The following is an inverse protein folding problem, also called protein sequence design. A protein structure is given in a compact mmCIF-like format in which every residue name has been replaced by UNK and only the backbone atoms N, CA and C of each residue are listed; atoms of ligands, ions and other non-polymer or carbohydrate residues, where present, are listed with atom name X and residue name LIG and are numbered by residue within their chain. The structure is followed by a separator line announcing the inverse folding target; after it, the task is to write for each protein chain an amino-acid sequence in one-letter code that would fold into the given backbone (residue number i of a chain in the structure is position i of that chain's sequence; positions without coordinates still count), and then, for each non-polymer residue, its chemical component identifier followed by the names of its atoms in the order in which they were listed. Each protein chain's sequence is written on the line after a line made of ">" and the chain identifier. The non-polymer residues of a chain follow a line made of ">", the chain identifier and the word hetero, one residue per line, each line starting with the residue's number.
data_IF_883388354500
#
_entry.id   IF_883388354500
#
_cell.length_a   1.000
_cell.length_b   1.000
_cell.length_c   1.000
_cell.angle_alpha   90.00
_cell.angle_beta   90.00
_cell.angle_gamma   90.00
#
_symmetry.space_group_name_H-M   'P 1'
#
loop_
_entity.id
_entity.type
_entity.pdbx_description
1 polymer ?
#
# COMPACT_ATOMS: atom_id res chain seq x y z
N UNK A 1 -23.30 -1.77 14.99
CA UNK A 1 -23.89 -3.22 15.13
C UNK A 1 -22.19 -4.34 14.37
N UNK A 2 -21.40 -4.45 15.19
CA UNK A 2 -20.57 -5.35 14.62
C UNK A 2 -21.05 -6.89 14.52
N UNK A 3 -21.60 -7.01 13.25
CA UNK A 3 -22.43 -8.03 13.06
C UNK A 3 -21.76 -9.82 13.13
N UNK A 4 -21.10 -10.07 14.18
CA UNK A 4 -20.40 -11.46 14.26
C UNK A 4 -19.62 -11.58 15.18
N UNK A 5 -20.67 -11.95 16.18
CA UNK A 5 -19.64 -12.39 17.53
C UNK A 5 -18.95 -13.64 17.41
N UNK A 6 -17.87 -13.42 16.59
CA UNK A 6 -16.45 -14.71 16.14
C UNK A 6 -16.27 -14.10 17.44
N UNK A 7 -15.34 -15.05 18.34
CA UNK A 7 -14.63 -15.00 18.89
C UNK A 7 -13.15 -14.82 18.81
N UNK A 8 -12.04 -14.20 19.75
CA UNK A 8 -10.74 -13.79 19.18
C UNK A 8 -10.14 -14.84 18.53
N UNK A 9 -10.37 -16.00 19.95
CA UNK A 9 -9.90 -17.30 19.09
C UNK A 9 -10.09 -18.05 17.66
N UNK A 10 -11.43 -18.24 17.60
CA UNK A 10 -11.84 -18.19 16.06
C UNK A 10 -11.52 -17.30 15.02
N UNK A 11 -11.52 -16.44 15.70
CA UNK A 11 -10.86 -15.11 14.40
C UNK A 11 -9.16 -15.87 14.45
N UNK A 12 -8.22 -15.42 15.17
CA UNK A 12 -6.81 -16.07 15.18
C UNK A 12 -7.11 -17.41 14.18
N UNK A 13 -7.99 -18.87 14.69
CA UNK A 13 -8.04 -19.64 13.50
C UNK A 13 -8.48 -19.40 12.35
N UNK A 14 -9.12 -18.71 12.01
CA UNK A 14 -9.83 -18.74 10.76
C UNK A 14 -8.27 -17.81 9.57
N UNK A 15 -7.73 -17.05 10.64
CA UNK A 15 -6.79 -16.29 10.19
C UNK A 15 -4.84 -17.01 10.50
N UNK A 16 -5.43 -18.11 10.52
CA UNK A 16 -3.75 -18.89 10.68
C UNK A 16 -2.87 -17.92 11.97
N UNK A 17 -3.57 -16.98 12.52
CA UNK A 17 -2.56 -16.82 13.91
C UNK A 17 -2.50 -16.64 15.18
N UNK A 18 -1.47 -16.26 16.04
CA UNK A 18 -2.12 -16.29 17.39
C UNK A 18 -2.50 -15.80 17.73
N UNK A 19 -3.37 -16.05 18.88
CA UNK A 19 -4.38 -15.66 19.96
C UNK A 19 -4.10 -14.17 20.38
N UNK A 20 -2.80 -14.15 20.51
CA UNK A 20 -2.05 -13.08 21.08
C UNK A 20 -1.75 -12.12 20.37
N UNK A 21 -1.87 -12.37 18.93
CA UNK A 21 -1.76 -11.25 17.60
C UNK A 21 -2.66 -10.64 17.19
N UNK A 22 -4.02 -11.49 17.32
CA UNK A 22 -5.39 -11.32 17.29
C UNK A 22 -5.56 -10.36 18.17
N UNK A 23 -5.51 -10.75 19.25
CA UNK A 23 -5.59 -9.44 20.44
C UNK A 23 -5.40 -8.00 20.14
N UNK A 24 -4.00 -8.13 20.09
CA UNK A 24 -3.03 -6.80 19.68
C UNK A 24 -3.92 -6.61 18.64
N UNK A 25 -4.24 -6.64 17.39
CA UNK A 25 -4.81 -6.71 16.46
C UNK A 25 -6.28 -6.08 16.95
N UNK A 26 -7.19 -6.39 17.46
CA UNK A 26 -8.49 -5.89 17.78
C UNK A 26 -8.39 -4.51 18.74
N UNK A 27 -7.61 -4.54 19.50
CA UNK A 27 -7.39 -3.61 20.38
C UNK A 27 -6.49 -2.57 20.00
N UNK A 28 -5.52 -2.59 18.79
CA UNK A 28 -4.95 -2.04 18.12
C UNK A 28 -6.80 -1.03 16.71
N UNK A 29 -7.35 -1.82 16.62
CA UNK A 29 -8.43 -1.55 15.58
C UNK A 29 -9.50 -0.97 16.63
N UNK A 30 -9.70 -1.32 17.95
CA UNK A 30 -10.41 -0.29 19.15
C UNK A 30 -9.71 1.16 19.44
N UNK A 31 -8.66 1.51 19.19
CA UNK A 31 -8.37 2.45 19.50
C UNK A 31 -8.22 3.92 18.43
N UNK A 32 -8.40 3.22 16.66
CA UNK A 32 -8.05 3.36 15.72
C UNK A 32 -9.75 4.05 15.75
N UNK A 33 -10.89 3.34 16.11
CA UNK A 33 -12.54 3.85 16.13
C UNK A 33 -12.51 4.57 17.46
N UNK A 34 -11.47 4.60 18.55
CA UNK A 34 -11.45 5.98 19.35
C UNK A 34 -11.25 7.10 19.17
N UNK A 35 -10.35 7.07 17.69
CA UNK A 35 -9.73 8.35 17.42
C UNK A 35 -8.00 8.59 18.06
N UNK A 36 -7.56 7.49 18.71
CA UNK A 36 -6.02 7.00 19.33
C UNK A 36 -5.66 6.52 18.26
N UNK A 37 -4.14 7.77 17.91
CA UNK A 37 -3.62 7.44 16.77
C UNK A 37 -2.32 6.59 17.00
N UNK A 38 -2.29 5.28 16.34
CA UNK A 38 -1.45 4.36 16.93
C UNK A 38 0.07 4.99 17.41
N UNK A 39 1.17 4.84 18.64
CA UNK A 39 2.87 5.68 18.56
C UNK A 39 3.62 4.69 18.51
N UNK A 40 3.59 3.65 17.95
CA UNK A 40 4.56 3.10 16.63
C UNK A 40 3.74 2.50 15.88
N UNK A 41 4.47 2.85 14.51
CA UNK A 41 4.64 1.66 13.01
C UNK A 41 5.43 0.99 13.29
N UNK A 42 4.91 -0.48 14.12
CA UNK A 42 5.72 -1.80 13.49
C UNK A 42 5.33 -2.15 12.11
N UNK A 43 6.58 -1.71 11.21
CA UNK A 43 6.72 -1.85 10.02
C UNK A 43 5.94 -3.13 9.27
N UNK A 44 5.13 -3.48 9.04
CA UNK A 44 4.50 -5.20 9.08
C UNK A 44 5.31 -5.49 8.04
N UNK A 45 5.04 -6.65 7.81
CA UNK A 45 5.98 -7.46 5.99
C UNK A 45 4.76 -6.45 5.03
N UNK A 46 3.43 -6.78 5.33
CA UNK A 46 3.03 -5.48 4.18
C UNK A 46 3.21 -4.69 4.15
N UNK A 47 3.41 -3.79 4.89
CA UNK A 47 3.77 -1.78 4.86
C UNK A 47 4.99 -2.18 3.95
N UNK A 48 6.10 -3.30 4.07
CA UNK A 48 7.61 -2.91 3.49
C UNK A 48 6.99 -3.46 2.10
N UNK A 49 6.46 -4.21 1.81
CA UNK A 49 5.90 -4.40 0.52
C UNK A 49 5.25 -3.21 -0.23
N UNK A 50 4.12 -2.72 0.20
CA UNK A 50 3.26 -1.71 -0.38
C UNK A 50 4.19 -0.17 -0.34
N UNK A 51 5.52 -0.19 0.74
CA UNK A 51 6.75 0.83 0.34
C UNK A 51 7.51 0.77 -0.62
N UNK A 52 7.95 -0.52 -1.33
CA UNK A 52 8.65 -1.20 -2.36
C UNK A 52 7.94 -1.12 -3.41
N UNK A 53 6.59 -1.46 -3.53
CA UNK A 53 5.91 -1.46 -4.29
C UNK A 53 5.70 -0.11 -5.19
N UNK A 54 5.13 1.29 -4.28
CA UNK A 54 5.13 2.48 -4.12
C UNK A 54 6.22 3.16 -4.98
N UNK A 55 7.25 2.58 -4.56
CA UNK A 55 8.68 3.30 -5.35
C UNK A 55 9.50 3.05 -6.66
N UNK A 56 8.90 1.26 -6.64
CA UNK A 56 8.88 1.10 -8.12
C UNK A 56 8.17 1.42 -8.94
N UNK A 57 6.56 1.80 -8.47
CA UNK A 57 6.16 2.45 -9.48
C UNK A 57 6.31 3.63 -9.95
N UNK A 58 6.38 4.57 -8.79
CA UNK A 58 6.72 6.14 -8.60
C UNK A 58 7.89 6.14 -10.04
N UNK A 59 9.54 4.93 -10.23
CA UNK A 59 10.35 5.01 -10.86
C UNK A 59 9.44 4.65 -12.34
N UNK A 60 8.65 3.93 -12.58
CA UNK A 60 8.00 3.29 -14.14
C UNK A 60 7.42 4.27 -14.22
N UNK A 61 6.52 5.52 -13.53
CA UNK A 61 6.11 6.58 -14.14
C UNK A 61 7.47 7.44 -14.74
N UNK A 62 8.01 7.61 -13.90
CA UNK A 62 9.06 8.60 -14.18
C UNK A 62 9.53 8.29 -15.84
N UNK A 63 10.40 7.12 -15.91
CA UNK A 63 10.86 6.57 -16.88
C UNK A 63 9.53 6.69 -18.41
N UNK A 64 8.70 6.23 -17.86
CA UNK A 64 7.63 6.30 -19.36
C UNK A 64 7.35 8.15 -19.27
N UNK A 65 7.11 8.51 -18.49
CA UNK A 65 6.93 10.69 -18.93
C UNK A 65 8.64 10.65 -19.47
N UNK A 66 9.37 10.66 -19.15
CA UNK A 66 11.22 10.37 -20.37
C UNK A 66 10.77 9.62 -21.50
N UNK A 67 10.17 8.41 -21.34
CA UNK A 67 10.17 7.91 -23.44
C UNK A 67 8.54 8.78 -23.98
N UNK A 68 7.38 9.24 -23.21
CA UNK A 68 6.81 9.95 -23.72
C UNK A 68 7.33 11.47 -24.67
N UNK A 69 7.97 11.83 -23.38
CA UNK A 69 8.95 13.70 -23.95
C UNK A 69 9.45 13.29 -25.20
N UNK A 70 10.60 12.41 -25.06
CA UNK A 70 11.56 12.05 -25.99
C UNK A 70 10.40 11.58 -27.45
N UNK A 71 10.18 10.83 -26.94
CA UNK A 71 8.47 10.62 -28.45
C UNK A 71 8.42 11.52 -29.61
N UNK A 72 7.63 12.01 -28.36
CA UNK A 72 7.02 13.92 -28.46
C UNK A 72 8.39 14.45 -29.22
N UNK A 73 9.31 14.61 -28.70
CA UNK A 73 10.18 15.53 -29.39
C UNK A 73 11.05 15.01 -30.38
N UNK A 74 11.47 13.74 -30.85
CA UNK A 74 11.18 12.95 -32.27
C UNK A 74 10.77 13.07 -33.43
N UNK A 75 9.05 12.99 -33.23
CA UNK A 75 7.66 13.17 -33.79
C UNK A 75 8.59 14.45 -34.45
N UNK A 76 8.40 15.92 -33.34
CA UNK A 76 8.57 17.41 -33.68
C UNK A 76 10.36 17.61 -34.60
N UNK A 77 11.19 16.97 -34.47
CA UNK A 77 12.07 17.32 -35.32
C UNK A 77 11.81 16.27 -37.01
N UNK A 78 11.06 14.96 -36.60
CA UNK A 78 10.94 14.51 -37.95
C UNK A 78 10.00 15.50 -38.81
N UNK A 79 8.92 16.51 -38.05
CA UNK A 79 7.67 17.33 -38.78
C UNK A 79 8.82 18.39 -39.18
N UNK A 80 9.65 19.03 -38.21
CA UNK A 80 10.30 19.93 -38.85
C UNK A 80 11.21 20.13 -39.82
N UNK A 81 11.79 18.86 -40.17
CA UNK A 81 12.69 18.29 -41.05
C UNK A 81 11.97 18.16 -42.83
N UNK A 82 10.90 17.65 -42.79
CA UNK A 82 10.00 17.82 -43.69
C UNK A 82 9.19 19.10 -44.40
N UNK A 83 9.65 20.65 -43.67
CA UNK A 83 9.18 21.25 -43.80
C UNK A 83 10.29 22.47 -44.36
#
# INVERSE_FOLDING_TARGET
>A
MLEHNYSIAEAASVMNVSKSAMGKWVNQLRDERLGLSPKATPITPEQLEIRELKKKLQRLEMENEIIKKATALLISDSLNNLR
#
